data_IF_279667959198
#
_entry.id   IF_279667959198
#
_cell.length_a   1.000
_cell.length_b   1.000
_cell.length_c   1.000
_cell.angle_alpha   90.00
_cell.angle_beta   90.00
_cell.angle_gamma   90.00
#
_symmetry.space_group_name_H-M   'P 1'
#
loop_
_entity.id
_entity.type
_entity.pdbx_description
1 polymer ?
#
# COMPACT_ATOMS: atom_id res chain seq x y z
N UNK A 1 16.72 54.32 27.46
CA UNK A 1 17.24 53.25 28.18
C UNK A 1 18.22 52.72 26.74
N UNK A 2 19.46 53.05 26.83
CA UNK A 2 20.09 52.64 26.03
C UNK A 2 21.49 51.86 26.81
N UNK A 3 21.49 51.14 25.85
CA UNK A 3 22.98 50.00 26.00
C UNK A 3 23.37 48.73 27.03
N UNK A 4 23.68 48.17 26.23
CA UNK A 4 24.42 46.76 26.80
C UNK A 4 25.29 45.91 25.87
N UNK A 5 26.57 46.27 26.03
CA UNK A 5 27.76 45.94 26.29
C UNK A 5 28.40 44.78 24.98
N UNK A 6 29.23 45.54 24.31
CA UNK A 6 30.21 44.08 23.46
C UNK A 6 31.19 43.69 23.84
N UNK A 7 31.38 42.36 24.32
CA UNK A 7 33.33 42.04 24.36
C UNK A 7 33.15 40.55 24.92
N UNK A 8 34.28 40.10 24.71
CA UNK A 8 34.92 39.71 23.78
C UNK A 8 35.41 37.98 23.55
N UNK A 9 37.05 38.09 22.71
CA UNK A 9 37.62 36.95 21.59
C UNK A 9 38.25 35.84 22.65
N UNK A 10 38.40 35.05 22.20
CA UNK A 10 39.69 33.94 22.01
C UNK A 10 39.62 33.15 21.05
N UNK A 11 40.43 33.19 20.24
CA UNK A 11 41.12 33.03 19.17
C UNK A 11 42.00 31.35 19.32
N UNK A 12 41.81 30.56 18.77
CA UNK A 12 43.16 29.74 18.82
C UNK A 12 43.18 29.56 17.05
N UNK A 13 43.98 29.95 16.27
CA UNK A 13 44.76 29.84 15.33
C UNK A 13 45.15 28.19 15.37
N UNK A 14 44.93 27.20 14.39
CA UNK A 14 45.62 26.14 13.64
C UNK A 14 45.81 26.92 12.57
N UNK A 15 46.96 25.91 11.95
CA UNK A 15 47.83 26.62 10.73
C UNK A 15 46.74 25.74 9.21
N UNK A 16 46.88 26.80 8.36
CA UNK A 16 46.59 26.40 6.83
C UNK A 16 47.99 26.09 6.05
N UNK A 17 48.25 24.55 6.07
CA UNK A 17 49.27 24.30 4.84
C UNK A 17 48.91 22.72 4.87
N UNK A 18 47.80 22.12 3.75
CA UNK A 18 48.36 21.29 2.94
C UNK A 18 47.14 21.31 2.05
N UNK A 19 46.53 21.17 0.89
CA UNK A 19 45.58 20.97 -0.41
C UNK A 19 46.64 19.81 -1.09
N UNK A 20 45.50 18.95 -1.48
CA UNK A 20 44.75 17.99 -1.21
C UNK A 20 45.76 16.40 -2.71
N UNK A 21 45.34 15.11 -1.98
CA UNK A 21 45.11 14.25 -3.07
C UNK A 21 43.62 13.74 -2.60
N UNK A 22 42.82 13.72 -4.01
CA UNK A 22 41.66 13.09 -3.86
C UNK A 22 41.76 11.76 -4.97
N UNK A 23 41.42 10.25 -4.59
CA UNK A 23 40.41 10.19 -5.49
C UNK A 23 39.09 9.14 -5.23
N UNK A 24 38.26 9.19 -5.47
CA UNK A 24 37.75 8.84 -6.82
C UNK A 24 36.44 9.38 -7.15
N UNK A 25 35.01 9.77 -6.86
CA UNK A 25 33.91 10.34 -6.98
C UNK A 25 33.68 10.50 -8.53
N UNK A 26 32.85 9.25 -8.58
CA UNK A 26 32.28 8.82 -9.92
C UNK A 26 31.03 10.12 -10.43
N UNK A 27 31.13 10.65 -11.83
CA UNK A 27 30.34 11.70 -11.73
C UNK A 27 28.80 11.28 -12.54
N UNK A 28 27.82 11.62 -11.54
CA UNK A 28 26.66 11.64 -12.19
C UNK A 28 26.15 12.97 -12.40
N UNK A 29 26.89 12.96 -13.93
CA UNK A 29 26.08 14.49 -14.80
C UNK A 29 24.42 14.00 -15.13
N UNK A 30 23.68 14.88 -14.79
CA UNK A 30 22.16 15.30 -15.05
C UNK A 30 21.66 16.95 -14.71
N UNK A 31 22.20 17.73 -15.95
CA UNK A 31 21.78 19.03 -16.01
C UNK A 31 20.33 19.20 -15.90
N UNK A 32 19.77 19.86 -15.64
CA UNK A 32 18.48 20.99 -15.92
C UNK A 32 18.55 21.93 -15.60
N UNK A 33 18.36 23.01 -16.41
CA UNK A 33 18.29 24.09 -16.80
C UNK A 33 17.01 24.82 -15.85
N UNK A 34 17.70 26.23 -15.65
CA UNK A 34 16.61 26.94 -14.93
C UNK A 34 15.74 27.40 -16.33
N UNK A 35 14.57 27.30 -16.55
CA UNK A 35 13.79 28.28 -17.07
C UNK A 35 12.56 28.49 -16.19
N UNK A 36 11.91 29.92 -15.77
CA UNK A 36 11.10 30.12 -15.44
C UNK A 36 9.75 31.29 -16.16
N UNK A 37 8.82 30.63 -16.11
CA UNK A 37 8.23 31.79 -16.54
C UNK A 37 7.50 32.92 -15.59
N UNK A 38 7.17 33.96 -15.96
CA UNK A 38 6.84 35.01 -15.15
C UNK A 38 5.16 34.76 -14.41
N UNK A 39 4.99 35.80 -13.78
CA UNK A 39 4.00 36.59 -12.38
C UNK A 39 3.07 36.88 -13.44
N UNK A 40 1.43 36.84 -13.41
CA UNK A 40 0.18 37.53 -13.50
C UNK A 40 -0.46 36.52 -12.77
N UNK A 41 -1.88 37.30 -12.22
CA UNK A 41 -3.69 37.20 -11.74
C UNK A 41 -3.95 36.12 -10.30
N UNK A 42 -3.19 36.75 -8.83
CA UNK A 42 -4.31 36.56 -8.31
C UNK A 42 -5.56 37.08 -7.90
N UNK A 43 -6.34 36.29 -7.85
CA UNK A 43 -7.71 36.53 -6.89
C UNK A 43 -8.09 36.64 -5.45
N UNK A 44 -8.00 37.48 -4.70
CA UNK A 44 -8.88 37.34 -3.14
C UNK A 44 -9.81 36.89 -3.03
N UNK A 45 -10.77 35.76 -2.70
CA UNK A 45 -11.84 35.40 -1.89
C UNK A 45 -11.70 36.34 -0.46
N UNK A 46 -13.08 36.78 -1.09
CA UNK A 46 -14.03 37.72 -0.13
C UNK A 46 -14.60 36.87 1.00
N UNK A 47 -14.54 37.44 2.16
CA UNK A 47 -15.59 37.60 3.07
C UNK A 47 -16.86 37.22 2.84
N UNK A 48 -17.39 35.96 3.57
CA UNK A 48 -19.22 36.22 3.78
C UNK A 48 -19.64 34.28 4.21
N UNK A 49 -20.05 34.28 5.69
CA UNK A 49 -21.04 33.27 5.12
C UNK A 49 -20.73 33.18 7.20
N UNK A 50 -21.87 34.14 7.76
CA UNK A 50 -22.75 33.72 8.43
C UNK A 50 -22.48 32.42 9.85
N UNK A 51 -22.40 33.36 10.96
CA UNK A 51 -22.87 32.98 12.15
C UNK A 51 -24.12 32.05 12.70
N UNK A 52 -24.18 30.93 12.49
CA UNK A 52 -25.50 30.66 13.28
C UNK A 52 -24.93 29.46 14.95
N UNK A 53 -25.38 30.10 15.69
CA UNK A 53 -24.75 29.68 17.30
C UNK A 53 -25.52 28.26 17.63
N UNK A 54 -25.02 27.36 18.22
CA UNK A 54 -26.18 26.63 18.73
C UNK A 54 -24.86 25.45 19.12
N UNK A 55 -24.81 25.42 20.31
CA UNK A 55 -24.24 23.80 20.79
C UNK A 55 -23.37 24.18 21.76
N UNK A 56 -23.21 24.84 22.72
CA UNK A 56 -22.18 24.97 23.90
C UNK A 56 -22.04 23.69 25.41
N UNK A 57 -22.12 22.95 25.02
CA UNK A 57 -21.95 21.74 25.77
C UNK A 57 -21.20 20.30 25.36
N UNK A 58 -21.13 19.83 24.12
CA UNK A 58 -20.57 18.38 23.95
C UNK A 58 -18.83 18.88 23.17
N UNK A 59 -18.42 20.30 23.87
CA UNK A 59 -17.45 19.98 23.58
C UNK A 59 -16.46 20.18 24.82
N UNK A 60 -16.70 19.88 25.99
CA UNK A 60 -15.72 20.01 27.38
C UNK A 60 -15.46 18.37 27.15
N UNK A 61 -16.16 17.31 26.97
CA UNK A 61 -16.11 16.23 27.10
C UNK A 61 -14.99 15.49 25.71
N UNK A 62 -15.10 15.97 24.59
CA UNK A 62 -14.27 15.66 23.62
C UNK A 62 -12.97 16.52 23.66
N UNK A 63 -12.90 17.33 24.26
CA UNK A 63 -11.27 18.17 25.12
C UNK A 63 -10.71 17.62 25.95
N UNK A 64 -11.41 16.63 27.27
CA UNK A 64 -10.75 15.95 28.33
C UNK A 64 -10.03 14.77 27.59
N UNK A 65 -11.11 14.00 26.74
CA UNK A 65 -10.71 12.71 25.62
C UNK A 65 -9.40 13.21 24.60
N UNK A 66 -9.03 14.52 24.11
CA UNK A 66 -8.51 14.88 23.01
C UNK A 66 -6.91 15.33 23.68
N UNK A 67 -6.89 15.61 25.00
CA UNK A 67 -6.13 16.23 26.28
C UNK A 67 -5.30 14.71 26.79
N UNK A 68 -6.04 13.67 27.33
CA UNK A 68 -5.71 12.96 27.75
C UNK A 68 -4.70 11.72 26.58
N UNK A 69 -5.58 11.68 25.20
CA UNK A 69 -4.67 11.24 23.87
C UNK A 69 -3.69 11.64 24.18
N UNK A 70 -3.09 13.18 24.02
CA UNK A 70 -1.83 13.71 23.59
C UNK A 70 -1.04 13.82 24.84
N UNK A 71 -1.55 13.49 25.64
CA UNK A 71 -0.44 12.96 26.94
C UNK A 71 0.10 11.43 26.48
N UNK A 72 -0.64 10.65 26.30
CA UNK A 72 -0.21 9.37 26.12
C UNK A 72 0.33 8.93 24.53
N UNK A 73 0.53 9.70 23.79
CA UNK A 73 1.32 10.12 22.13
C UNK A 73 2.53 10.49 22.45
N UNK A 74 2.64 11.86 23.48
CA UNK A 74 3.75 12.67 23.99
C UNK A 74 4.77 11.92 24.52
N UNK A 75 4.30 10.56 25.32
CA UNK A 75 5.49 9.40 25.14
C UNK A 75 6.26 8.62 24.72
N UNK A 76 6.12 8.60 23.46
CA UNK A 76 6.72 7.65 22.12
C UNK A 76 7.59 8.85 21.80
N UNK A 77 8.93 8.43 21.80
CA UNK A 77 10.38 9.11 21.44
C UNK A 77 9.71 10.27 19.90
N UNK A 78 10.10 11.19 20.03
CA UNK A 78 9.82 12.44 19.03
C UNK A 78 11.17 12.13 18.12
N UNK A 79 10.07 11.33 16.95
CA UNK A 79 10.59 10.80 15.58
C UNK A 79 10.78 11.77 14.70
N UNK A 80 12.31 12.38 14.32
CA UNK A 80 12.62 13.00 12.95
C UNK A 80 11.36 13.93 11.90
N UNK A 81 10.90 12.40 11.71
CA UNK A 81 9.66 12.87 10.39
C UNK A 81 8.29 12.29 11.55
N UNK A 82 7.77 13.64 11.83
CA UNK A 82 6.51 13.50 12.25
C UNK A 82 5.32 12.65 11.32
N UNK A 83 5.50 11.56 12.32
CA UNK A 83 3.96 10.74 11.59
C UNK A 83 2.77 11.00 12.07
N UNK A 84 2.11 11.87 11.30
CA UNK A 84 0.48 11.83 11.21
C UNK A 84 -0.50 10.88 10.80
N UNK A 85 -1.04 10.28 11.63
CA UNK A 85 -2.10 8.96 10.38
C UNK A 85 -2.76 10.14 10.40
N UNK A 86 -3.06 11.23 10.77
CA UNK A 86 -3.81 12.36 10.32
C UNK A 86 -3.60 12.72 9.01
N UNK A 87 -2.87 13.00 8.59
CA UNK A 87 -2.26 13.35 7.37
C UNK A 87 -2.83 12.92 5.93
N UNK A 88 -2.90 11.92 6.41
CA UNK A 88 -4.15 11.16 5.66
C UNK A 88 -5.82 11.45 4.96
N UNK A 89 -5.98 12.68 6.18
CA UNK A 89 -7.31 13.05 6.33
C UNK A 89 -7.37 14.22 5.20
N UNK A 90 -8.78 14.11 4.73
CA UNK A 90 -9.17 15.09 4.25
C UNK A 90 -9.28 16.71 4.43
N UNK A 91 -9.22 16.61 5.62
CA UNK A 91 -9.32 17.92 6.48
C UNK A 91 -7.68 18.65 6.34
N UNK A 92 -6.74 17.25 6.69
CA UNK A 92 -5.25 17.90 6.82
C UNK A 92 -4.90 18.02 5.26
N UNK A 93 -5.39 17.48 3.94
CA UNK A 93 -4.84 17.10 2.38
C UNK A 93 -5.26 18.67 2.22
N UNK A 94 -6.75 19.62 2.72
CA UNK A 94 -6.79 20.61 1.72
C UNK A 94 -6.28 21.76 2.55
N UNK A 95 -5.37 21.59 4.34
CA UNK A 95 -4.91 22.41 4.74
C UNK A 95 -3.21 22.62 4.32
N UNK A 96 -2.43 21.76 3.75
CA UNK A 96 -1.06 21.73 3.43
C UNK A 96 -0.94 22.44 2.11
N UNK A 97 0.28 23.01 2.45
CA UNK A 97 0.49 24.20 1.23
C UNK A 97 1.52 22.92 0.30
N UNK A 98 2.57 22.57 0.88
CA UNK A 98 3.12 21.28 -0.33
C UNK A 98 2.74 19.96 0.22
N UNK A 99 3.26 19.01 -1.19
CA UNK A 99 2.60 17.54 -1.56
C UNK A 99 3.66 16.84 -0.24
N UNK A 100 3.15 15.53 0.14
CA UNK A 100 4.38 15.00 0.83
C UNK A 100 5.55 14.32 0.10
N UNK A 101 5.67 14.36 -1.00
CA UNK A 101 6.68 14.46 -1.87
C UNK A 101 7.79 15.34 -2.10
N UNK A 102 7.02 16.37 -2.26
CA UNK A 102 8.00 18.02 -1.98
C UNK A 102 8.80 17.86 -0.73
N UNK A 103 7.87 17.67 0.76
CA UNK A 103 8.49 17.34 1.81
C UNK A 103 9.75 16.66 2.00
N UNK A 104 9.47 15.37 1.12
CA UNK A 104 10.31 13.92 1.78
C UNK A 104 11.80 14.87 0.80
N UNK A 105 11.81 15.66 -0.31
CA UNK A 105 12.86 16.19 -1.32
C UNK A 105 13.60 16.85 -0.36
N UNK A 106 12.76 17.94 0.35
CA UNK A 106 13.48 19.14 1.03
C UNK A 106 14.06 18.45 2.16
N UNK A 107 13.73 17.24 2.46
CA UNK A 107 14.63 16.15 3.68
C UNK A 107 14.56 14.84 3.59
N UNK A 108 15.42 14.97 2.74
CA UNK A 108 16.29 13.37 2.52
C UNK A 108 16.91 12.51 3.27
N UNK A 109 16.77 13.14 4.34
CA UNK A 109 17.37 12.40 5.91
C UNK A 109 15.75 11.33 6.18
N UNK A 110 14.62 12.04 6.36
CA UNK A 110 13.41 11.10 6.80
C UNK A 110 13.00 10.72 5.90
N UNK A 111 12.92 9.38 6.45
CA UNK A 111 12.94 7.97 5.54
C UNK A 111 10.74 7.82 5.12
N UNK A 112 10.98 8.10 3.92
CA UNK A 112 9.05 8.27 3.59
C UNK A 112 8.49 7.35 4.23
N UNK A 113 7.49 8.05 5.18
CA UNK A 113 6.28 7.71 6.46
C UNK A 113 5.29 7.10 5.49
N UNK A 114 4.30 5.98 5.02
CA UNK A 114 3.61 5.73 4.57
C UNK A 114 2.15 5.87 5.72
N UNK A 115 1.08 6.94 5.42
CA UNK A 115 0.35 7.38 6.07
C UNK A 115 -1.02 6.15 6.51
N UNK A 116 -0.41 5.24 6.40
CA UNK A 116 -1.63 4.07 6.67
C UNK A 116 -0.99 3.13 8.10
N UNK A 117 -1.39 3.03 9.02
CA UNK A 117 -1.07 1.96 10.01
C UNK A 117 -2.63 1.78 10.44
N UNK A 118 -2.17 -0.12 10.20
CA UNK A 118 -3.04 -1.09 10.67
C UNK A 118 -3.30 -1.09 12.36
N UNK A 119 -2.43 -0.76 12.94
CA UNK A 119 -2.15 -1.03 14.46
C UNK A 119 -3.09 -0.28 15.18
N UNK A 120 -3.64 0.33 15.17
CA UNK A 120 -4.93 1.48 16.13
C UNK A 120 -6.22 1.56 15.94
N UNK A 121 -7.14 1.48 16.41
CA UNK A 121 -8.35 1.35 16.33
C UNK A 121 -9.63 0.88 15.50
N UNK A 122 -10.63 0.99 15.90
CA UNK A 122 -12.10 0.38 15.17
C UNK A 122 -12.16 0.20 13.87
N UNK A 123 -11.14 1.25 13.37
CA UNK A 123 -11.02 0.85 11.64
C UNK A 123 -10.65 -0.51 11.31
N UNK A 124 -9.93 -1.25 12.09
CA UNK A 124 -8.78 -2.18 11.95
C UNK A 124 -9.85 -3.42 11.75
N UNK A 125 -10.93 -3.21 12.87
CA UNK A 125 -11.96 -4.42 12.87
C UNK A 125 -13.00 -4.40 11.82
N UNK A 126 -13.34 -3.40 11.80
CA UNK A 126 -13.98 -2.83 10.38
C UNK A 126 -13.50 -3.73 8.97
N UNK A 127 -12.26 -3.23 8.83
CA UNK A 127 -11.37 -3.80 7.11
C UNK A 127 -11.67 -5.27 7.64
N UNK A 128 -11.15 -5.53 8.52
CA UNK A 128 -10.57 -7.30 8.69
C UNK A 128 -12.42 -7.99 8.80
N UNK A 129 -13.28 -7.40 9.02
CA UNK A 129 -14.58 -8.10 8.85
C UNK A 129 -15.01 -8.33 7.59
N UNK A 130 -15.48 -6.73 6.40
CA UNK A 130 -15.43 -6.39 5.53
C UNK A 130 -14.39 -7.55 4.59
N UNK A 131 -13.11 -7.80 4.89
CA UNK A 131 -12.21 -9.29 4.54
C UNK A 131 -12.79 -10.55 4.52
N UNK A 132 -13.28 -10.67 5.60
CA UNK A 132 -13.58 -11.84 6.07
C UNK A 132 -15.05 -12.31 5.40
N UNK A 133 -16.10 -11.41 5.49
CA UNK A 133 -17.08 -11.39 4.34
C UNK A 133 -16.93 -11.51 3.25
N UNK A 134 -15.95 -10.48 2.65
CA UNK A 134 -15.48 -11.28 1.17
C UNK A 134 -15.02 -12.55 0.94
N UNK A 135 -14.01 -13.07 1.77
CA UNK A 135 -13.55 -14.40 1.34
C UNK A 135 -14.50 -15.42 1.87
N UNK A 136 -15.80 -15.30 2.84
CA UNK A 136 -16.61 -16.07 3.14
C UNK A 136 -17.81 -16.06 2.01
N UNK A 137 -18.09 -15.28 1.46
CA UNK A 137 -18.75 -14.61 0.48
C UNK A 137 -18.44 -15.63 -1.52
N UNK A 138 -16.68 -15.05 -0.95
CA UNK A 138 -16.41 -15.13 -2.54
C UNK A 138 -16.23 -16.99 -2.47
N UNK A 139 -16.15 -17.79 -1.15
CA UNK A 139 -15.49 -19.19 -1.19
C UNK A 139 -16.83 -20.15 -0.71
N UNK A 140 -16.40 -19.88 0.57
CA UNK A 140 -17.55 -20.63 1.61
C UNK A 140 -19.19 -21.02 0.99
N UNK A 141 -19.24 -19.81 1.02
CA UNK A 141 -20.89 -19.70 0.34
C UNK A 141 -21.48 -20.82 -1.07
N UNK A 142 -20.06 -20.88 -1.85
CA UNK A 142 -20.38 -21.35 -3.47
C UNK A 142 -19.97 -23.21 -2.89
N UNK A 143 -19.63 -23.29 -2.48
CA UNK A 143 -19.04 -24.78 -1.64
C UNK A 143 -20.33 -25.11 -0.88
N UNK A 144 -20.48 -24.52 0.27
CA UNK A 144 -20.99 -24.91 1.03
C UNK A 144 -22.91 -25.20 0.59
N UNK A 145 -23.39 -24.06 0.08
CA UNK A 145 -24.68 -24.17 -0.64
C UNK A 145 -24.65 -25.52 -1.61
N UNK A 146 -23.39 -25.67 -2.25
CA UNK A 146 -23.41 -26.57 -3.58
C UNK A 146 -23.85 -28.18 -2.30
N UNK A 147 -22.60 -28.23 -1.48
CA UNK A 147 -22.51 -29.35 -1.47
C UNK A 147 -23.46 -30.25 -0.46
N UNK A 148 -24.22 -28.72 0.63
CA UNK A 148 -25.49 -29.46 1.01
C UNK A 148 -26.66 -28.99 0.26
N UNK A 149 -27.21 -29.06 -0.36
CA UNK A 149 -28.00 -28.53 -1.46
C UNK A 149 -28.28 -29.86 -2.16
N UNK A 150 -27.00 -29.83 -3.13
CA UNK A 150 -27.18 -31.15 -3.63
C UNK A 150 -26.96 -32.52 -3.19
N UNK A 151 -26.56 -32.83 -1.95
CA UNK A 151 -26.14 -34.09 -1.36
C UNK A 151 -27.18 -34.38 0.31
N UNK A 152 -27.55 -33.25 0.40
CA UNK A 152 -28.90 -33.39 1.53
C UNK A 152 -30.11 -32.76 1.40
N UNK A 153 -30.32 -31.96 0.62
CA UNK A 153 -31.39 -31.42 -0.07
C UNK A 153 -31.80 -32.07 -1.54
N UNK A 154 -31.23 -32.96 -2.00
CA UNK A 154 -31.32 -33.35 -3.44
C UNK A 154 -31.83 -32.58 -4.37
N UNK A 155 -31.27 -31.26 -4.26
CA UNK A 155 -31.85 -30.07 -5.01
C UNK A 155 -31.30 -30.59 -6.68
N UNK A 156 -32.06 -29.83 -7.65
CA UNK A 156 -31.53 -29.75 -8.31
C UNK A 156 -30.93 -28.82 -9.19
N UNK A 157 -30.02 -29.25 -10.11
CA UNK A 157 -28.83 -27.91 -10.02
C UNK A 157 -28.56 -26.72 -10.37
N UNK A 158 -29.50 -26.47 -10.75
CA UNK A 158 -30.24 -24.70 -11.90
C UNK A 158 -30.61 -24.15 -10.60
N UNK A 159 -31.53 -24.52 -9.49
CA UNK A 159 -31.96 -24.34 -8.91
C UNK A 159 -30.73 -23.95 -7.58
N UNK A 160 -30.49 -24.91 -7.04
CA UNK A 160 -28.71 -24.60 -6.33
C UNK A 160 -27.61 -23.31 -7.23
N UNK A 161 -27.15 -23.14 -8.24
CA UNK A 161 -26.95 -22.47 -8.95
C UNK A 161 -27.43 -21.01 -9.36
N UNK A 162 -28.82 -21.23 -9.25
CA UNK A 162 -29.30 -19.77 -9.21
C UNK A 162 -29.26 -18.82 -7.86
N UNK A 163 -29.65 -19.45 -6.88
CA UNK A 163 -29.52 -19.41 -5.69
C UNK A 163 -27.69 -18.59 -5.46
N UNK A 164 -27.02 -19.33 -5.63
CA UNK A 164 -25.35 -19.04 -5.39
C UNK A 164 -25.36 -18.40 -6.22
N UNK A 165 -25.82 -18.17 -7.41
CA UNK A 165 -25.01 -16.96 -8.27
C UNK A 165 -26.20 -15.45 -7.76
N UNK A 166 -27.05 -15.51 -7.14
CA UNK A 166 -27.75 -14.54 -6.55
C UNK A 166 -27.09 -13.83 -5.64
N UNK A 167 -26.69 -14.78 -4.82
CA UNK A 167 -26.06 -14.22 -3.09
C UNK A 167 -24.54 -13.71 -3.67
N UNK A 168 -23.62 -14.69 -4.60
CA UNK A 168 -22.67 -14.55 -4.90
C UNK A 168 -22.02 -13.53 -5.73
N UNK A 169 -20.91 -12.55 -4.54
CA UNK A 169 -20.12 -11.43 -5.01
C UNK A 169 -21.24 -10.19 -4.37
N UNK A 170 -21.83 -9.94 -3.79
CA UNK A 170 -22.73 -8.91 -3.08
C UNK A 170 -21.54 -7.83 -2.45
N UNK A 171 -20.96 -8.23 -1.34
CA UNK A 171 -19.87 -7.54 -0.90
C UNK A 171 -18.60 -6.61 -2.27
N UNK A 172 -18.87 -7.96 -2.77
CA UNK A 172 -17.64 -7.03 -3.91
C UNK A 172 -18.09 -6.16 -4.75
N UNK A 173 -19.22 -6.38 -5.32
CA UNK A 173 -20.11 -5.02 -5.96
C UNK A 173 -19.94 -4.04 -5.33
N UNK A 174 -20.31 -4.15 -4.13
CA UNK A 174 -20.70 -3.04 -3.08
C UNK A 174 -19.51 -2.32 -3.62
N UNK A 175 -18.46 -3.02 -2.59
CA UNK A 175 -16.91 -2.58 -2.88
C UNK A 175 -16.70 -1.69 -4.20
N UNK A 176 -17.06 -2.33 -5.21
CA UNK A 176 -16.83 -2.06 -6.53
C UNK A 176 -17.57 -0.69 -6.82
N UNK A 177 -18.46 -0.58 -6.55
CA UNK A 177 -19.17 0.18 -7.19
C UNK A 177 -19.15 1.92 -6.02
N UNK A 178 -18.71 1.49 -4.61
CA UNK A 178 -18.23 2.76 -3.72
C UNK A 178 -16.66 2.89 -4.21
N UNK A 179 -16.23 2.26 -4.82
CA UNK A 179 -14.88 2.29 -5.44
C UNK A 179 -15.04 3.75 -6.84
N UNK A 180 -15.97 3.30 -7.47
CA UNK A 180 -16.38 3.81 -9.22
C UNK A 180 -17.15 5.47 -8.39
N UNK A 181 -17.56 4.97 -7.34
CA UNK A 181 -18.45 6.60 -6.91
C UNK A 181 -17.03 7.65 -6.58
N UNK A 182 -16.22 7.04 -5.48
CA UNK A 182 -15.14 7.83 -4.86
C UNK A 182 -14.61 8.11 -6.15
N UNK A 183 -13.99 7.56 -7.43
CA UNK A 183 -12.89 7.95 -8.48
C UNK A 183 -13.55 9.19 -9.06
N UNK A 184 -14.85 9.00 -9.33
CA UNK A 184 -15.85 10.00 -10.68
C UNK A 184 -16.05 11.12 -9.72
N UNK A 185 -16.23 11.06 -7.93
CA UNK A 185 -16.13 12.66 -7.64
C UNK A 185 -15.69 13.78 -7.95
N UNK A 186 -16.19 14.84 -7.96
CA UNK A 186 -15.48 16.23 -8.37
C UNK A 186 -13.96 16.67 -7.77
N UNK A 187 -14.38 15.63 -6.13
CA UNK A 187 -13.27 16.05 -5.34
C UNK A 187 -11.96 15.15 -5.99
N UNK A 188 -10.37 15.61 -5.86
CA UNK A 188 -9.73 14.64 -6.49
C UNK A 188 -8.76 13.67 -5.46
N UNK A 189 -9.33 13.83 -4.11
CA UNK A 189 -8.77 13.23 -3.14
C UNK A 189 -8.65 11.83 -3.26
N UNK A 190 -9.39 11.24 -4.27
CA UNK A 190 -8.70 9.37 -4.48
C UNK A 190 -8.26 8.90 -5.53
N UNK A 191 -8.32 9.80 -6.45
CA UNK A 191 -7.30 9.91 -8.08
C UNK A 191 -6.36 9.59 -8.07
N UNK A 192 -5.72 8.79 -9.12
CA UNK A 192 -4.50 8.91 -9.27
C UNK A 192 -3.74 10.23 -9.60
N UNK A 193 -2.34 10.72 -9.11
CA UNK A 193 -1.82 11.91 -9.34
C UNK A 193 -1.57 11.83 -10.22
N UNK A 194 -1.18 13.24 -10.59
CA UNK A 194 -0.99 14.07 -11.69
C UNK A 194 -2.51 13.94 -12.96
N UNK A 195 -3.26 13.80 -12.72
CA UNK A 195 -4.86 13.79 -13.30
C UNK A 195 -5.70 14.26 -12.55
N UNK A 196 -6.57 15.84 -13.40
CA UNK A 196 -7.98 16.31 -13.18
C UNK A 196 -8.73 15.73 -13.52
N UNK A 197 -9.10 14.78 -14.34
CA UNK A 197 -10.14 13.79 -14.96
C UNK A 197 -10.95 13.25 -14.56
N UNK A 198 -12.07 13.22 -14.33
CA UNK A 198 -13.16 12.70 -13.32
C UNK A 198 -13.37 10.86 -13.94
N UNK A 199 -12.60 10.65 -15.36
CA UNK A 199 -12.36 9.35 -16.11
C UNK A 199 -11.12 8.98 -15.59
N UNK A 200 -10.54 9.18 -15.39
CA UNK A 200 -9.25 8.44 -15.22
C UNK A 200 -9.59 7.12 -13.69
N UNK A 201 -10.19 6.50 -14.41
CA UNK A 201 -10.03 5.48 -13.46
C UNK A 201 -8.54 4.96 -13.33
N UNK A 202 -8.32 3.98 -12.32
CA UNK A 202 -6.82 3.63 -11.64
C UNK A 202 -7.38 2.22 -12.01
N UNK A 203 -5.88 1.48 -12.18
CA UNK A 203 -5.03 0.47 -12.83
C UNK A 203 -5.97 -1.17 -12.04
N UNK A 204 -6.48 -0.62 -10.69
CA UNK A 204 -7.00 -1.62 -9.84
C UNK A 204 -7.96 -1.81 -10.30
N UNK A 205 -9.03 -0.36 -10.79
CA UNK A 205 -10.15 -0.57 -11.22
C UNK A 205 -10.80 -0.97 -12.45
N UNK A 206 -9.87 -0.98 -13.68
CA UNK A 206 -9.43 -2.13 -14.79
C UNK A 206 -9.53 -3.28 -14.34
N UNK A 207 -8.33 -3.74 -13.75
CA UNK A 207 -8.41 -5.78 -12.93
C UNK A 207 -9.41 -6.21 -12.34
N UNK A 208 -10.26 -5.18 -11.62
CA UNK A 208 -11.60 -5.43 -10.73
C UNK A 208 -12.72 -6.06 -11.71
N UNK A 209 -12.87 -4.98 -13.03
CA UNK A 209 -13.79 -5.00 -13.95
C UNK A 209 -13.49 -5.73 -14.75
N UNK A 210 -12.62 -6.31 -15.06
CA UNK A 210 -11.43 -7.45 -16.00
C UNK A 210 -12.31 -8.81 -15.06
N UNK A 211 -11.95 -8.91 -13.79
CA UNK A 211 -12.00 -9.90 -13.21
C UNK A 211 -13.57 -10.36 -13.05
N UNK A 212 -14.42 -9.39 -12.83
CA UNK A 212 -16.26 -9.56 -12.40
C UNK A 212 -16.42 -9.78 -13.72
N UNK A 213 -16.41 -9.17 -15.08
CA UNK A 213 -16.35 -9.44 -15.81
C UNK A 213 -16.18 -11.10 -16.68
N UNK A 214 -14.86 -11.98 -15.97
CA UNK A 214 -14.70 -12.88 -16.33
C UNK A 214 -15.65 -13.81 -15.45
N UNK A 215 -15.51 -13.80 -14.67
CA UNK A 215 -16.38 -14.59 -12.94
C UNK A 215 -17.45 -14.56 -13.40
N UNK A 216 -18.37 -13.26 -13.30
CA UNK A 216 -20.05 -12.94 -14.11
C UNK A 216 -20.32 -13.72 -15.26
N UNK A 217 -19.00 -14.02 -16.38
CA UNK A 217 -19.49 -14.40 -17.65
C UNK A 217 -19.33 -16.07 -17.26
N UNK A 218 -18.45 -16.71 -16.33
CA UNK A 218 -18.21 -18.25 -16.09
C UNK A 218 -19.91 -18.83 -15.33
N UNK A 219 -20.09 -17.64 -14.57
CA UNK A 219 -21.39 -17.88 -13.66
C UNK A 219 -22.85 -17.63 -14.76
N UNK A 220 -22.85 -16.67 -15.38
CA UNK A 220 -23.87 -16.83 -16.49
C UNK A 220 -24.24 -18.16 -17.25
N UNK A 221 -22.84 -18.28 -18.08
CA UNK A 221 -22.78 -19.43 -19.07
C UNK A 221 -22.96 -21.05 -18.77
N UNK A 222 -22.60 -20.95 -17.07
CA UNK A 222 -22.14 -22.50 -16.35
C UNK A 222 -23.99 -22.73 -15.76
N UNK A 223 -24.30 -21.62 -15.98
CA UNK A 223 -26.14 -21.48 -14.82
C UNK A 223 -26.99 -21.39 -15.99
N UNK A 224 -26.97 -21.32 -17.29
CA UNK A 224 -27.74 -20.66 -18.13
C UNK A 224 -28.89 -21.96 -18.36
N UNK A 225 -27.83 -23.23 -18.87
CA UNK A 225 -28.63 -24.57 -19.07
C UNK A 225 -29.39 -24.78 -18.28
N UNK A 226 -30.82 -25.79 -18.20
CA UNK A 226 -30.95 -26.53 -17.07
C UNK A 226 -30.05 -27.79 -16.98
N UNK A 227 -29.30 -28.27 -17.71
CA UNK A 227 -28.14 -29.16 -17.07
C UNK A 227 -27.33 -28.64 -17.01
N UNK A 228 -27.06 -28.30 -15.83
CA UNK A 228 -25.97 -27.22 -15.43
C UNK A 228 -24.61 -27.52 -15.86
N UNK A 229 -23.89 -26.72 -16.08
CA UNK A 229 -22.59 -27.25 -17.17
C UNK A 229 -21.72 -26.50 -15.51
N UNK A 230 -21.37 -27.81 -14.81
CA UNK A 230 -20.43 -27.85 -13.70
C UNK A 230 -19.17 -27.31 -13.68
N UNK A 231 -18.82 -28.23 -14.80
CA UNK A 231 -16.78 -27.63 -15.25
C UNK A 231 -17.13 -26.11 -15.72
N UNK A 232 -17.48 -25.71 -16.16
CA UNK A 232 -17.60 -24.16 -16.40
C UNK A 232 -17.93 -23.10 -15.08
N UNK A 233 -19.23 -24.14 -14.22
CA UNK A 233 -18.81 -23.06 -12.74
C UNK A 233 -17.86 -23.09 -11.68
N UNK A 234 -16.64 -24.54 -12.25
CA UNK A 234 -16.05 -24.68 -11.59
C UNK A 234 -14.78 -23.28 -11.61
N UNK A 235 -15.02 -22.53 -12.92
CA UNK A 235 -13.99 -21.46 -13.45
C UNK A 235 -13.31 -20.29 -12.67
N UNK A 236 -14.45 -19.88 -12.10
CA UNK A 236 -14.70 -18.23 -11.45
C UNK A 236 -13.65 -18.32 -10.80
N UNK A 237 -13.00 -19.29 -9.97
CA UNK A 237 -12.09 -18.80 -8.66
C UNK A 237 -10.49 -18.76 -9.35
N UNK A 238 -10.19 -19.67 -10.38
CA UNK A 238 -9.19 -19.82 -11.68
C UNK A 238 -8.89 -18.74 -12.35
N UNK A 239 -10.26 -17.97 -12.81
CA UNK A 239 -10.69 -16.97 -13.68
C UNK A 239 -10.25 -15.44 -12.81
N UNK A 240 -10.02 -15.64 -11.67
CA UNK A 240 -9.63 -14.50 -10.53
C UNK A 240 -8.67 -14.53 -10.46
N UNK A 241 -7.44 -15.71 -10.31
CA UNK A 241 -6.14 -15.67 -10.48
C UNK A 241 -5.50 -15.42 -12.23
N UNK A 242 -6.65 -15.52 -12.87
CA UNK A 242 -5.53 -15.25 -14.26
C UNK A 242 -5.79 -13.93 -14.17
N UNK A 243 -7.22 -13.41 -14.08
CA UNK A 243 -7.58 -11.60 -14.23
C UNK A 243 -6.44 -11.48 -13.30
N UNK A 244 -6.57 -11.30 -12.37
CA UNK A 244 -5.47 -10.64 -11.27
C UNK A 244 -4.21 -10.74 -11.32
N UNK A 245 -3.73 -12.15 -10.96
CA UNK A 245 -2.36 -12.70 -10.91
C UNK A 245 -1.48 -12.10 -12.83
N UNK A 246 -2.49 -12.69 -13.52
CA UNK A 246 -2.17 -11.95 -14.73
C UNK A 246 -1.76 -10.40 -15.21
N UNK A 247 -2.83 -9.96 -14.95
CA UNK A 247 -2.52 -8.53 -15.00
C UNK A 247 -1.22 -8.09 -14.18
N UNK A 248 -1.05 -8.42 -12.69
CA UNK A 248 0.30 -8.18 -11.85
C UNK A 248 1.20 -8.77 -12.31
N UNK A 249 1.15 -9.52 -13.13
CA UNK A 249 2.42 -10.23 -13.85
C UNK A 249 2.51 -9.56 -15.11
N UNK A 250 1.79 -9.25 -15.72
CA UNK A 250 2.17 -8.25 -17.52
C UNK A 250 2.53 -7.49 -17.21
N UNK A 251 1.95 -6.27 -16.19
CA UNK A 251 2.52 -4.88 -15.80
C UNK A 251 3.80 -5.13 -15.21
N UNK A 252 4.00 -6.49 -14.36
CA UNK A 252 5.76 -6.64 -13.66
C UNK A 252 6.59 -6.94 -14.71
N UNK A 253 6.28 -8.00 -15.33
CA UNK A 253 7.28 -7.98 -16.83
C UNK A 253 7.63 -6.71 -17.80
N UNK A 254 6.55 -6.06 -18.06
CA UNK A 254 6.54 -4.88 -18.81
C UNK A 254 7.79 -3.81 -17.94
N UNK A 255 7.29 -3.79 -16.50
CA UNK A 255 8.73 -3.04 -15.55
C UNK A 255 9.91 -3.37 -15.46
N UNK A 256 10.11 -4.58 -15.92
CA UNK A 256 10.77 -5.20 -16.00
C UNK A 256 11.93 -4.99 -17.36
N UNK A 257 11.04 -4.37 -18.44
CA UNK A 257 11.67 -4.75 -19.52
C UNK A 257 12.82 -2.86 -19.55
N UNK A 258 11.67 -2.25 -18.31
CA UNK A 258 12.44 -0.87 -18.38
C UNK A 258 11.67 0.35 -19.31
N UNK A 259 11.21 -0.19 -20.43
CA UNK A 259 9.94 0.44 -21.38
C UNK A 259 9.34 1.97 -20.38
N UNK A 260 9.46 2.94 -20.96
CA UNK A 260 8.06 4.05 -21.02
C UNK A 260 6.51 3.45 -20.87
N UNK A 261 5.72 4.39 -19.85
CA UNK A 261 4.77 3.81 -20.05
C UNK A 261 3.89 3.89 -21.05
N UNK A 262 3.07 3.07 -22.09
CA UNK A 262 2.71 3.67 -23.24
C UNK A 262 1.26 4.64 -23.12
N UNK A 263 0.75 4.50 -22.12
CA UNK A 263 -0.37 4.89 -21.47
C UNK A 263 -0.40 5.14 -20.13
N UNK A 264 -1.10 6.11 -19.48
CA UNK A 264 -1.38 6.78 -18.50
C UNK A 264 -1.66 5.12 -17.14
N UNK A 265 -0.82 4.57 -16.45
CA UNK A 265 -1.05 3.23 -15.64
C UNK A 265 -0.74 4.02 -13.96
N UNK A 266 -2.05 4.25 -13.69
CA UNK A 266 -2.70 4.54 -12.65
C UNK A 266 -1.96 6.14 -12.14
N UNK A 267 -1.12 6.66 -10.92
CA UNK A 267 -0.11 7.46 -10.93
C UNK A 267 0.56 7.61 -11.50
N UNK A 268 1.45 6.45 -12.82
CA UNK A 268 2.36 6.85 -13.59
C UNK A 268 1.79 7.76 -15.00
N UNK A 269 2.21 8.47 -14.94
CA UNK A 269 1.81 9.58 -16.58
C UNK A 269 2.23 8.84 -17.40
N UNK A 270 1.60 9.14 -18.80
CA UNK A 270 2.33 8.63 -20.30
C UNK A 270 3.80 8.55 -19.87
N UNK A 271 4.37 8.19 -20.75
CA UNK A 271 6.07 8.30 -20.73
C UNK A 271 6.88 8.32 -19.90
N UNK A 272 6.16 7.81 -18.63
CA UNK A 272 6.66 7.97 -16.97
C UNK A 272 6.96 6.32 -17.28
N UNK A 273 8.04 5.95 -15.82
CA UNK A 273 8.52 4.55 -15.62
C UNK A 273 7.43 4.24 -15.17
N UNK A 274 7.67 2.27 -15.50
CA UNK A 274 6.64 1.29 -15.36
C UNK A 274 6.93 1.03 -13.73
N UNK A 275 6.29 0.99 -12.88
CA UNK A 275 6.57 0.06 -11.54
C UNK A 275 6.04 -1.47 -11.77
N UNK A 276 6.49 -2.12 -10.68
CA UNK A 276 6.19 -3.29 -10.62
C UNK A 276 4.51 -3.66 -10.11
N UNK A 277 3.77 -4.47 -10.34
CA UNK A 277 1.96 -4.89 -10.57
C UNK A 277 1.89 -4.57 -9.03
N UNK A 278 2.37 -5.06 -8.24
CA UNK A 278 1.96 -4.87 -6.66
C UNK A 278 1.93 -3.40 -6.59
N UNK A 279 2.67 -2.43 -6.68
CA UNK A 279 3.24 -1.19 -6.21
C UNK A 279 1.79 -0.51 -6.76
N UNK A 280 1.35 -0.71 -7.94
CA UNK A 280 -0.18 0.10 -8.02
C UNK A 280 -1.49 -0.86 -7.76
N UNK A 281 -1.30 -2.02 -7.72
CA UNK A 281 -2.38 -2.98 -6.78
C UNK A 281 -2.48 -2.18 -4.97
N UNK A 282 -1.11 -1.73 -4.60
CA UNK A 282 -0.98 -1.38 -3.40
C UNK A 282 -1.34 0.06 -3.28
N UNK A 283 -1.47 1.16 -4.25
CA UNK A 283 -1.33 2.41 -4.00
C UNK A 283 -2.67 2.54 -4.47
N UNK A 284 -3.64 1.91 -5.32
CA UNK A 284 -4.78 2.19 -5.01
C UNK A 284 -5.90 1.56 -4.51
N UNK A 285 -5.63 0.28 -3.99
CA UNK A 285 -6.27 -0.16 -2.77
C UNK A 285 -5.95 0.28 -1.67
N UNK A 286 -5.36 1.01 -1.58
CA UNK A 286 -4.79 2.11 -0.16
C UNK A 286 -5.34 2.84 0.06
N UNK A 287 -5.31 3.77 -1.05
CA UNK A 287 -5.79 5.28 -1.26
C UNK A 287 -7.15 5.33 -1.66
N UNK A 288 -8.03 4.17 -2.55
CA UNK A 288 -9.22 3.98 -2.27
C UNK A 288 -10.10 3.47 -1.43
N UNK A 289 -9.89 2.02 -1.52
CA UNK A 289 -10.40 1.18 -0.61
C UNK A 289 -10.46 1.90 1.42
N UNK A 290 -9.16 1.26 1.54
CA UNK A 290 -9.01 1.78 2.86
C UNK A 290 -9.24 3.55 3.23
N UNK A 291 -9.26 3.96 2.54
CA UNK A 291 -9.18 5.61 2.51
C UNK A 291 -8.23 6.69 2.81
N UNK A 292 -7.28 6.65 2.03
CA UNK A 292 -6.03 7.10 2.32
C UNK A 292 -5.70 8.16 1.47
N UNK A 293 -6.78 7.81 0.48
CA UNK A 293 -6.68 9.23 -0.59
C UNK A 293 -5.43 9.47 -1.32
N UNK A 294 -4.44 10.47 -1.70
CA UNK A 294 -3.49 11.04 -2.66
C UNK A 294 -2.55 11.28 -1.54
N UNK A 295 -2.34 11.66 -0.26
CA UNK A 295 -1.41 11.65 0.77
C UNK A 295 -1.00 10.01 0.93
N UNK A 296 -1.43 8.84 0.38
CA UNK A 296 -0.54 7.75 0.47
C UNK A 296 0.01 7.63 -0.79
N UNK A 297 -0.29 7.85 -1.98
CA UNK A 297 -0.16 7.92 -2.95
C UNK A 297 1.43 8.30 -3.49
N UNK A 298 1.35 9.95 -2.61
CA UNK A 298 3.14 10.69 -1.93
C UNK A 298 3.42 10.09 -1.61
N UNK A 299 2.93 9.65 -0.24
CA UNK A 299 4.10 9.42 0.15
C UNK A 299 4.84 7.78 -0.27
N UNK A 300 4.00 6.91 -0.39
CA UNK A 300 4.04 5.62 -1.57
C UNK A 300 5.27 6.23 -2.82
N UNK A 301 5.10 7.11 -3.54
CA UNK A 301 5.67 7.59 -4.70
C UNK A 301 7.12 8.37 -4.19
N UNK A 302 7.18 8.77 -3.07
CA UNK A 302 8.38 9.71 -2.28
C UNK A 302 9.29 7.72 -1.72
N UNK A 303 8.61 7.29 -1.44
CA UNK A 303 9.55 6.19 -0.66
C UNK A 303 9.89 5.25 -1.39
N UNK A 304 9.26 5.04 -2.63
CA UNK A 304 9.62 4.40 -3.60
C UNK A 304 11.11 4.84 -4.40
N UNK A 305 10.81 6.42 -4.46
CA UNK A 305 11.71 7.05 -5.23
C UNK A 305 13.01 6.80 -4.44
N UNK A 306 13.07 7.31 -2.84
CA UNK A 306 13.58 7.36 -2.11
C UNK A 306 14.68 5.50 -1.93
N UNK A 307 13.96 4.68 -1.65
CA UNK A 307 14.55 3.39 -0.93
C UNK A 307 14.93 2.34 -1.64
N UNK A 308 16.21 1.89 -2.21
CA UNK A 308 16.14 0.54 -3.31
C UNK A 308 16.07 -0.64 -2.19
N UNK A 309 15.98 -0.41 -1.30
CA UNK A 309 15.49 -1.94 0.01
C UNK A 309 13.79 -1.79 -0.73
N UNK A 310 12.85 -1.09 -0.92
CA UNK A 310 11.75 -1.21 -1.04
C UNK A 310 11.40 -1.08 -2.27
N UNK A 311 11.86 -0.85 -3.16
CA UNK A 311 11.90 -0.86 -4.58
C UNK A 311 11.83 -2.47 -4.77
N UNK A 312 13.48 -2.98 -4.05
CA UNK A 312 13.26 -4.64 -4.71
C UNK A 312 12.08 -5.25 -3.77
N UNK A 313 11.84 -5.23 -2.54
CA UNK A 313 11.04 -5.51 -1.83
C UNK A 313 9.61 -5.83 -2.68
N UNK A 314 8.89 -4.55 -3.37
CA UNK A 314 7.70 -4.56 -4.32
C UNK A 314 8.18 -5.36 -5.10
N UNK A 315 9.15 -5.27 -6.12
CA UNK A 315 9.67 -6.19 -7.27
C UNK A 315 9.55 -7.66 -6.92
N UNK A 316 10.17 -7.89 -5.92
CA UNK A 316 9.89 -9.99 -5.74
C UNK A 316 8.60 -9.93 -4.70
N UNK A 317 7.74 -9.21 -4.57
CA UNK A 317 5.93 -9.68 -4.60
C UNK A 317 5.47 -9.09 -5.15
N UNK A 318 6.12 -8.67 -6.09
CA UNK A 318 5.04 -8.55 -7.48
C UNK A 318 5.28 -9.72 -8.21
N UNK A 319 6.47 -10.47 -8.31
CA UNK A 319 6.92 -11.92 -8.83
C UNK A 319 6.26 -13.31 -8.30
N UNK A 320 6.41 -12.95 -6.91
CA UNK A 320 5.95 -13.98 -5.48
C UNK A 320 5.04 -14.10 -5.53
N UNK A 321 3.61 -13.23 -5.88
CA UNK A 321 1.75 -13.02 -6.69
C UNK A 321 2.09 -13.52 -7.56
N UNK A 322 2.31 -13.15 -8.28
CA UNK A 322 1.84 -13.10 -9.81
C UNK A 322 2.36 -14.78 -10.39
N UNK A 323 4.24 -15.42 -10.59
CA UNK A 323 4.31 -16.24 -11.14
C UNK A 323 3.46 -17.41 -10.47
N UNK A 324 3.35 -17.60 -9.40
CA UNK A 324 2.38 -19.05 -8.84
C UNK A 324 1.07 -18.80 -9.25
N UNK A 325 0.01 -17.85 -8.81
CA UNK A 325 -1.06 -17.11 -9.24
C UNK A 325 -1.41 -18.03 -10.12
N UNK A 326 -0.39 -17.91 -11.60
CA UNK A 326 -0.94 -18.21 -12.88
C UNK A 326 -0.52 -19.66 -13.37
N UNK A 327 0.55 -20.46 -12.52
CA UNK A 327 0.55 -21.87 -12.01
C UNK A 327 -0.14 -22.48 -11.56
N UNK A 328 -1.04 -22.06 -10.58
CA UNK A 328 -2.05 -22.43 -9.68
C UNK A 328 -2.97 -22.37 -10.79
N UNK A 329 -3.77 -21.23 -11.69
CA UNK A 329 -4.98 -21.15 -12.28
C UNK A 329 -4.81 -22.19 -13.54
N UNK A 330 -3.65 -22.43 -14.02
CA UNK A 330 -3.56 -23.04 -15.13
C UNK A 330 -3.95 -24.65 -14.47
N UNK A 331 -3.04 -25.25 -13.38
CA UNK A 331 -3.33 -26.89 -12.11
C UNK A 331 -5.10 -26.68 -12.21
N UNK A 332 -5.35 -25.69 -11.82
CA UNK A 332 -6.90 -25.23 -12.07
C UNK A 332 -7.18 -26.32 -12.95
N UNK A 333 -7.32 -25.35 -13.66
CA UNK A 333 -8.23 -25.82 -15.04
C UNK A 333 -7.93 -26.94 -15.83
N UNK A 334 -6.59 -27.28 -15.60
CA UNK A 334 -6.08 -28.79 -16.45
C UNK A 334 -7.32 -29.73 -15.54
N UNK A 335 -7.15 -29.79 -13.84
CA UNK A 335 -7.79 -30.34 -13.21
C UNK A 335 -9.21 -30.71 -13.58
N UNK A 336 -9.62 -29.09 -13.53
CA UNK A 336 -11.52 -28.96 -14.05
C UNK A 336 -11.81 -29.86 -15.15
N UNK A 337 -10.92 -29.36 -16.49
CA UNK A 337 -11.50 -29.89 -17.55
C UNK A 337 -10.77 -31.57 -18.27
N UNK A 338 -10.26 -32.31 -17.16
CA UNK A 338 -9.94 -33.15 -17.49
C UNK A 338 -11.21 -33.85 -17.16
N UNK A 339 -11.18 -35.00 -18.16
CA UNK A 339 -13.16 -35.90 -18.19
C UNK A 339 -12.89 -36.87 -17.10
N UNK A 340 -11.56 -37.74 -16.62
CA UNK A 340 -11.51 -38.41 -15.49
C UNK A 340 -11.69 -37.71 -14.17
N UNK A 341 -11.76 -36.99 -13.61
CA UNK A 341 -11.92 -35.79 -13.06
C UNK A 341 -13.91 -35.77 -12.50
N UNK A 342 -14.22 -36.59 -11.48
CA UNK A 342 -15.73 -35.94 -11.26
C UNK A 342 -16.25 -34.46 -11.54
N UNK A 343 -17.23 -34.30 -11.83
CA UNK A 343 -17.89 -32.73 -11.91
C UNK A 343 -18.16 -32.40 -10.44
N UNK A 344 -18.12 -32.62 -9.48
CA UNK A 344 -18.71 -32.90 -8.16
C UNK A 344 -16.85 -32.30 -8.04
N UNK A 345 -15.61 -33.07 -7.82
CA UNK A 345 -14.41 -32.95 -6.94
C UNK A 345 -14.08 -31.84 -8.35
N UNK A 346 -14.24 -31.96 -9.91
CA UNK A 346 -13.67 -30.61 -10.43
C UNK A 346 -14.30 -28.82 -9.60
N UNK A 347 -15.26 -29.09 -9.28
CA UNK A 347 -16.25 -27.80 -8.20
C UNK A 347 -15.41 -27.64 -6.90
N UNK A 348 -15.22 -28.78 -6.70
CA UNK A 348 -14.44 -28.41 -5.08
C UNK A 348 -13.41 -28.02 -5.31
N UNK A 349 -12.50 -28.28 -6.06
CA UNK A 349 -10.75 -28.12 -6.48
C UNK A 349 -10.85 -26.77 -7.10
N UNK A 350 -12.20 -26.30 -7.80
CA UNK A 350 -12.06 -25.16 -8.97
C UNK A 350 -12.49 -23.60 -7.48
N UNK A 351 -12.87 -24.26 -6.97
CA UNK A 351 -13.42 -23.13 -5.99
C UNK A 351 -12.40 -23.29 -4.70
N UNK A 352 -11.68 -24.12 -4.11
CA UNK A 352 -11.43 -25.12 -2.45
C UNK A 352 -10.15 -24.26 -2.77
N UNK A 353 -9.17 -24.50 -4.05
CA UNK A 353 -7.79 -24.48 -3.64
C UNK A 353 -6.98 -23.24 -4.18
N UNK A 354 -7.74 -22.40 -5.34
CA UNK A 354 -7.22 -20.62 -5.37
C UNK A 354 -7.56 -20.15 -4.02
N UNK A 355 -8.24 -20.43 -3.36
CA UNK A 355 -8.54 -19.51 -1.62
C UNK A 355 -7.28 -20.20 -0.75
N UNK A 356 -7.26 -21.86 -0.70
CA UNK A 356 -6.30 -22.24 0.35
C UNK A 356 -5.24 -21.49 -0.24
N UNK A 357 -4.72 -21.64 -1.47
CA UNK A 357 -3.33 -20.77 -1.91
C UNK A 357 -3.00 -19.33 -1.69
N UNK A 358 -4.41 -18.38 -1.88
CA UNK A 358 -4.39 -17.14 -1.12
C UNK A 358 -4.07 -17.53 0.30
N UNK A 359 -4.50 -17.87 1.32
CA UNK A 359 -4.29 -17.96 2.27
C UNK A 359 -2.54 -18.08 2.96
N UNK A 360 -2.38 -19.24 2.17
CA UNK A 360 -0.68 -19.64 2.37
C UNK A 360 -0.35 -18.58 2.13
N UNK A 361 0.04 -18.11 0.67
CA UNK A 361 0.48 -16.94 0.55
C UNK A 361 0.89 -15.61 1.06
N UNK A 362 -0.87 -15.18 2.06
CA UNK A 362 -0.58 -14.13 2.85
C UNK A 362 -0.13 -14.57 3.84
N UNK A 363 -0.26 -16.02 4.47
CA UNK A 363 0.65 -16.33 5.82
C UNK A 363 2.27 -16.38 5.67
N UNK A 364 2.72 -16.20 4.31
CA UNK A 364 4.22 -15.96 4.04
C UNK A 364 4.31 -14.65 4.10
N UNK A 365 3.44 -14.01 2.69
CA UNK A 365 3.99 -12.45 2.95
C UNK A 365 3.99 -11.80 3.85
N UNK A 366 3.35 -12.13 4.64
CA UNK A 366 2.87 -10.82 5.92
C UNK A 366 4.14 -10.42 6.71
N UNK A 367 4.77 -12.33 7.35
CA UNK A 367 5.91 -11.89 7.86
C UNK A 367 7.26 -11.39 7.03
N UNK A 368 7.72 -11.51 5.38
CA UNK A 368 8.47 -11.58 4.84
C UNK A 368 7.97 -9.78 5.05
N UNK A 369 7.25 -9.74 4.59
CA UNK A 369 7.01 -7.96 4.33
C UNK A 369 7.45 -7.05 5.29
N UNK A 370 7.18 -7.71 6.60
CA UNK A 370 7.25 -7.03 8.08
C UNK A 370 9.35 -6.78 8.00
N UNK A 371 9.42 -8.06 7.70
CA UNK A 371 11.22 -8.35 8.07
C UNK A 371 11.80 -7.16 7.23
N UNK A 372 11.20 -7.14 5.99
CA UNK A 372 11.81 -6.19 5.28
C UNK A 372 11.98 -4.80 4.97
N UNK A 373 10.38 -4.56 5.61
CA UNK A 373 10.43 -2.86 6.38
C UNK A 373 11.31 -2.54 7.18
N UNK A 374 11.52 -3.73 7.99
CA UNK A 374 12.09 -3.47 9.46
C UNK A 374 13.32 -3.11 9.36
N UNK A 375 14.18 -4.03 8.25
CA UNK A 375 15.59 -4.19 7.90
C UNK A 375 15.71 -2.81 6.70
N UNK A 376 14.93 -2.43 6.48
CA UNK A 376 14.72 -0.76 5.64
C UNK A 376 14.90 0.76 6.44
N UNK A 377 14.28 0.24 7.71
CA UNK A 377 13.63 1.25 8.44
C UNK A 377 15.57 1.06 9.55
N UNK A 378 15.55 0.05 9.91
CA UNK A 378 17.51 -0.04 10.51
C UNK A 378 18.16 0.29 9.64
N UNK A 379 18.85 0.00 8.43
CA UNK A 379 19.54 0.32 7.74
C UNK A 379 19.70 1.42 7.11
N UNK A 380 18.22 2.31 6.88
CA UNK A 380 18.17 4.12 6.90
C UNK A 380 18.59 4.92 7.53
N UNK A 381 18.22 4.00 9.53
CA UNK A 381 18.63 4.88 10.32
C UNK A 381 20.37 4.83 10.62
N UNK A 382 21.04 3.74 10.11
CA UNK A 382 22.41 3.99 9.94
C UNK A 382 23.16 4.58 9.17
N UNK A 383 22.18 4.71 8.15
CA UNK A 383 23.55 5.08 6.87
C UNK A 383 22.83 7.22 6.76
N UNK A 384 22.03 7.38 7.73
CA UNK A 384 21.88 8.62 8.38
C UNK A 384 22.48 8.92 9.73
N UNK A 385 23.68 7.78 10.55
CA UNK A 385 23.99 8.40 11.67
C UNK A 385 22.74 7.95 13.11
N UNK A 386 21.87 8.33 12.67
CA UNK A 386 20.62 7.95 13.75
C UNK A 386 20.59 6.72 14.17
N UNK A 387 21.37 7.03 15.62
CA UNK A 387 21.99 6.13 16.60
C UNK A 387 20.35 5.70 17.42
N UNK A 388 19.83 4.67 17.08
CA UNK A 388 18.33 4.45 17.89
C UNK A 388 19.05 4.10 19.74
N UNK A 389 18.24 4.92 20.53
CA UNK A 389 17.99 5.69 21.61
C UNK A 389 18.16 4.53 22.31
N UNK A 390 18.00 3.34 22.26
CA UNK A 390 18.80 2.14 23.15
C UNK A 390 20.18 1.93 23.06
N UNK A 391 21.05 2.06 22.24
CA UNK A 391 22.36 2.05 21.85
C UNK A 391 22.73 3.48 22.57
N UNK A 392 22.00 4.10 22.53
CA UNK A 392 22.58 5.59 22.78
C UNK A 392 22.11 5.47 25.06
N UNK A 393 20.98 5.45 25.12
CA UNK A 393 21.26 4.84 26.66
C UNK A 393 22.39 3.48 27.46
N UNK A 394 22.54 2.47 26.57
CA UNK A 394 23.68 2.07 27.05
C UNK A 394 25.26 2.53 26.68
N UNK A 395 24.93 3.78 25.85
CA UNK A 395 26.33 4.32 25.38
C UNK A 395 26.77 5.51 26.72
N UNK A 396 25.27 6.14 26.78
CA UNK A 396 25.56 7.15 28.26
C UNK A 396 26.24 6.41 29.63
N UNK A 397 25.35 5.21 29.51
CA UNK A 397 25.24 4.02 30.96
C UNK A 397 26.79 3.93 31.24
N UNK A 398 26.78 3.39 30.10
CA UNK A 398 28.82 3.26 29.33
C UNK A 398 29.81 3.89 30.27
N UNK A 399 29.50 5.02 29.67
CA UNK A 399 30.13 6.29 29.93
C UNK A 399 29.72 7.14 31.32
N UNK A 400 28.50 7.25 31.45
CA UNK A 400 28.41 7.83 32.64
C UNK A 400 28.53 6.75 34.10
N UNK A 401 29.17 5.25 33.88
CA UNK A 401 29.37 4.17 34.59
C UNK A 401 31.21 3.82 34.99
N UNK A 402 32.07 4.45 33.83
CA UNK A 402 33.41 4.90 34.07
C UNK A 402 33.95 3.24 33.42
N UNK A 403 32.95 2.68 32.62
CA UNK A 403 33.72 1.49 32.04
C UNK A 403 34.89 1.18 30.62
N UNK A 404 35.73 1.52 30.81
CA UNK A 404 37.27 1.29 30.05
C UNK A 404 36.93 0.53 29.12
N UNK A 405 36.50 0.90 27.48
CA UNK A 405 36.62 -0.04 26.74
C UNK A 405 37.03 -1.33 26.38
N UNK A 406 36.80 -2.37 26.92
CA UNK A 406 37.82 -3.84 26.85
C UNK A 406 38.26 -4.20 25.55
N UNK A 407 39.54 -4.38 25.33
CA UNK A 407 40.27 -4.28 24.36
C UNK A 407 39.84 -6.09 24.23
N UNK A 408 39.79 -6.04 22.59
CA UNK A 408 39.25 -7.61 22.26
C UNK A 408 39.84 -8.66 22.38
N UNK A 409 40.34 -9.41 22.84
CA UNK A 409 41.12 -10.68 23.27
C UNK A 409 41.29 -11.11 21.98
N UNK A 410 42.69 -11.16 21.26
CA UNK A 410 42.86 -11.96 20.15
C UNK A 410 42.85 -13.58 20.53
N UNK A 411 42.28 -14.45 19.68
CA UNK A 411 42.46 -15.67 20.35
C UNK A 411 43.16 -16.31 19.80
N UNK A 412 44.49 -17.37 20.98
CA UNK A 412 45.48 -17.94 20.85
C UNK A 412 45.43 -19.02 20.03
N UNK A 413 46.42 -19.92 19.13
CA UNK A 413 46.25 -20.91 18.38
C UNK A 413 46.14 -22.30 18.42
N UNK A 414 45.00 -23.19 18.03
CA UNK A 414 45.22 -23.98 18.27
C UNK A 414 46.52 -24.98 18.30
N UNK A 415 46.83 -25.89 18.87
CA UNK A 415 47.78 -27.59 19.03
C UNK A 415 46.41 -28.29 18.49
#
# INVERSE_FOLDING_TARGET
>A
MPEVVRGSRASLQLDRNVSPASPSQERRAVHFGLESPSAEDTPTPGINAVDTGLSTDSGRRRSSQHKRRRTQDMTSPERAAYYDSRAATKREFRRRASTLQEYYQEHPELLPQLPFTWRHGIKRWKLFFTIFIMVVDACVIPLVLYYTMKFVGHVQGYIIFAVVATIWGGPTYVEFAVRSWRLIKKENFFRPLGTSNRWAFDITHWISSLTIAAVTAFLIIGSAPHIVWLRVLSMPAPAILYCVGGSVFIITMYSLTGRKAPFRISSTPKGGDVYPGVYYIMEDIIAVNAGAGRPFREALAARYAASPRFRRMIKTQSLFWSIPSLVVAVVCTVVIVIHPVSKEVAYGVGWGVPFVWVGIWVAISFPWIRRDMHKETVTWEEDFGIVPEKKHKHAVNDLENGEAPKEPKIPEPAH
#
